data_IF_800522347626
#
_entry.id   IF_800522347626
#
_cell.length_a   1.000
_cell.length_b   1.000
_cell.length_c   1.000
_cell.angle_alpha   90.00
_cell.angle_beta   90.00
_cell.angle_gamma   90.00
#
_symmetry.space_group_name_H-M   'P 1'
#
loop_
_entity.id
_entity.type
_entity.pdbx_description
1 polymer ?
#
# COMPACT_ATOMS: atom_id res chain seq x y z
N UNK A 1 14.84 4.90 -8.91
CA UNK A 1 14.12 4.41 -7.32
C UNK A 1 13.58 2.25 -7.87
N UNK A 2 13.58 1.95 -8.40
CA UNK A 2 12.61 0.80 -8.65
C UNK A 2 14.31 -0.27 -9.23
N UNK A 3 14.96 0.47 -9.82
CA UNK A 3 16.33 -0.14 -10.16
C UNK A 3 17.34 -0.64 -9.24
N UNK A 4 17.26 0.30 -8.07
CA UNK A 4 17.98 0.34 -6.99
C UNK A 4 17.54 -0.35 -5.78
N UNK A 5 16.36 -0.98 -6.05
CA UNK A 5 15.02 -1.66 -5.06
C UNK A 5 15.41 -3.20 -5.91
N UNK A 6 15.73 -3.33 -7.13
CA UNK A 6 15.72 -4.96 -7.71
C UNK A 6 17.19 -5.56 -7.35
N UNK A 7 18.39 -4.19 -7.21
CA UNK A 7 19.58 -4.94 -6.54
C UNK A 7 19.38 -4.92 -4.77
N UNK A 8 18.79 -4.54 -4.55
CA UNK A 8 18.48 -4.81 -2.78
C UNK A 8 17.86 -5.48 -2.29
N UNK A 9 16.62 -5.81 -2.99
CA UNK A 9 15.72 -6.99 -2.67
C UNK A 9 16.09 -8.32 -2.40
N UNK A 10 17.11 -8.98 -3.44
CA UNK A 10 17.45 -10.19 -3.19
C UNK A 10 18.53 -10.41 -2.13
N UNK A 11 19.00 -9.45 -2.05
CA UNK A 11 20.45 -9.47 -0.59
C UNK A 11 19.21 -9.49 0.47
N UNK A 12 17.95 -8.90 1.25
CA UNK A 12 17.24 -8.88 1.91
C UNK A 12 16.11 -9.85 2.20
N UNK A 13 15.34 -10.19 1.12
CA UNK A 13 14.86 -11.26 0.85
C UNK A 13 14.72 -12.41 0.27
N UNK A 14 15.45 -13.48 0.70
CA UNK A 14 15.55 -14.77 0.30
C UNK A 14 14.52 -15.76 0.67
N UNK A 15 13.69 -15.10 1.17
CA UNK A 15 12.25 -16.27 1.67
C UNK A 15 11.38 -15.47 1.85
N UNK A 16 10.16 -16.23 1.82
CA UNK A 16 8.93 -15.47 1.99
C UNK A 16 8.58 -15.30 3.14
N UNK A 17 9.32 -15.82 4.26
CA UNK A 17 9.39 -15.11 5.81
C UNK A 17 9.68 -14.12 5.98
N UNK A 18 11.23 -13.63 5.16
CA UNK A 18 12.10 -12.24 5.39
C UNK A 18 11.15 -11.13 4.79
N UNK A 19 10.58 -11.58 3.47
CA UNK A 19 9.33 -10.65 2.81
C UNK A 19 8.46 -10.19 4.24
N UNK A 20 7.88 -11.19 4.20
CA UNK A 20 6.80 -11.06 5.83
C UNK A 20 7.46 -10.26 6.84
N UNK A 21 8.59 -10.64 7.01
CA UNK A 21 9.04 -9.46 8.59
C UNK A 21 9.36 -8.04 8.04
N UNK A 22 9.71 -8.07 6.49
CA UNK A 22 9.92 -6.40 6.22
C UNK A 22 8.64 -5.99 5.87
N UNK A 23 7.61 -6.50 5.13
CA UNK A 23 6.18 -6.34 5.41
C UNK A 23 5.79 -5.67 6.75
N UNK A 24 5.90 -6.19 7.84
CA UNK A 24 5.57 -6.40 9.14
C UNK A 24 5.96 -5.00 10.03
N UNK A 25 6.84 -4.30 9.24
CA UNK A 25 7.73 -3.40 9.25
C UNK A 25 7.55 -1.79 8.88
N UNK A 26 7.22 -2.04 7.97
CA UNK A 26 7.02 -1.46 6.10
C UNK A 26 5.77 -0.57 6.14
N UNK A 27 4.79 -1.81 6.14
CA UNK A 27 3.55 -1.46 5.93
C UNK A 27 3.17 -0.11 7.12
N UNK A 28 3.47 -0.60 8.85
CA UNK A 28 3.06 0.72 9.58
C UNK A 28 3.73 2.23 9.38
N UNK A 29 4.94 1.94 8.98
CA UNK A 29 5.31 3.31 8.82
C UNK A 29 5.25 3.71 7.33
N UNK A 30 4.82 3.44 6.60
CA UNK A 30 3.96 3.73 5.38
C UNK A 30 2.47 4.50 5.37
N UNK A 31 2.00 3.68 6.52
CA UNK A 31 0.73 4.01 7.44
C UNK A 31 0.84 5.55 8.35
N UNK A 32 1.90 5.13 8.64
CA UNK A 32 1.96 6.67 9.59
C UNK A 32 2.88 7.72 9.03
N UNK A 33 3.23 7.33 8.13
CA UNK A 33 3.61 8.75 6.84
C UNK A 33 2.13 9.27 6.24
N UNK A 34 1.45 8.36 5.57
CA UNK A 34 -0.26 8.67 5.10
C UNK A 34 -0.68 9.16 6.17
N UNK A 35 -0.64 9.11 7.00
CA UNK A 35 -1.35 9.81 7.98
C UNK A 35 -0.84 11.46 8.38
N UNK A 36 0.42 11.15 8.61
CA UNK A 36 0.87 12.87 9.01
C UNK A 36 1.05 13.61 7.76
N UNK A 37 0.79 12.76 6.74
CA UNK A 37 0.34 14.11 5.32
C UNK A 37 -1.11 14.47 5.80
N UNK A 38 -1.82 13.43 5.85
CA UNK A 38 -3.51 13.71 6.14
C UNK A 38 -3.59 14.36 7.26
N UNK A 39 -2.90 14.47 8.27
CA UNK A 39 -2.66 15.99 9.35
C UNK A 39 -2.27 17.16 9.10
N UNK A 40 -1.29 17.09 8.37
CA UNK A 40 -0.52 18.62 7.82
C UNK A 40 -1.34 18.80 6.57
N UNK A 41 -2.34 18.60 5.85
CA UNK A 41 -2.71 18.77 4.65
C UNK A 41 -1.88 19.51 3.75
N UNK A 42 -2.44 20.81 3.57
CA UNK A 42 -1.89 21.68 2.87
C UNK A 42 -0.16 22.25 2.78
N UNK A 43 -0.37 21.94 4.28
CA UNK A 43 1.31 22.23 4.46
C UNK A 43 2.26 20.95 4.55
N UNK A 44 1.93 19.64 3.67
CA UNK A 44 2.44 18.14 3.48
C UNK A 44 3.14 18.76 2.30
N UNK A 45 4.78 19.39 2.09
CA UNK A 45 5.47 19.18 1.35
C UNK A 45 6.26 18.21 0.70
N UNK A 46 6.80 18.62 -0.66
CA UNK A 46 7.94 17.55 -1.35
C UNK A 46 8.02 16.39 -0.55
N UNK A 47 8.79 16.93 0.28
CA UNK A 47 9.61 15.85 1.47
C UNK A 47 8.89 14.89 1.69
N UNK A 48 6.92 15.15 2.40
CA UNK A 48 6.49 14.37 2.90
C UNK A 48 6.01 12.76 1.87
N UNK A 49 5.75 13.55 0.72
CA UNK A 49 5.69 13.10 -0.57
C UNK A 49 6.47 11.73 -0.32
N UNK A 50 7.69 12.29 -0.70
CA UNK A 50 8.97 11.82 -1.49
C UNK A 50 8.91 10.33 -0.18
N UNK A 51 9.07 10.78 1.12
CA UNK A 51 8.97 9.41 1.94
C UNK A 51 7.66 8.72 1.94
N UNK A 52 6.69 9.30 1.65
CA UNK A 52 5.46 8.26 1.40
C UNK A 52 6.39 7.47 0.41
N UNK A 53 6.39 7.39 -0.69
CA UNK A 53 6.92 7.05 -2.08
C UNK A 53 8.01 6.01 -1.69
N UNK A 54 8.76 6.29 -0.75
CA UNK A 54 10.05 5.64 -0.06
C UNK A 54 9.48 4.55 0.56
N UNK A 55 9.00 4.44 1.93
CA UNK A 55 8.03 4.16 2.23
C UNK A 55 7.37 2.86 1.64
N UNK A 56 6.91 3.35 0.58
CA UNK A 56 5.88 2.26 -0.40
C UNK A 56 6.49 1.18 -0.98
N UNK A 57 7.66 1.49 -0.66
CA UNK A 57 8.82 0.44 -1.57
C UNK A 57 8.61 -1.34 -0.63
N UNK A 58 8.61 -1.30 0.50
CA UNK A 58 8.27 -2.28 1.12
C UNK A 58 6.92 -3.23 1.03
N UNK A 59 6.27 -2.41 0.50
CA UNK A 59 4.71 -2.96 -0.03
C UNK A 59 4.81 -3.46 -1.64
N UNK A 60 6.04 -3.18 -2.30
CA UNK A 60 6.57 -3.82 -3.53
C UNK A 60 6.98 -5.25 -3.25
N UNK A 61 7.45 -5.71 -1.97
CA UNK A 61 7.75 -7.14 -1.47
C UNK A 61 6.88 -8.12 -1.61
N UNK A 62 5.76 -8.17 -1.49
CA UNK A 62 4.55 -8.68 -1.49
C UNK A 62 4.33 -9.22 -3.29
N UNK A 63 4.81 -8.65 -4.50
CA UNK A 63 4.90 -9.17 -5.61
C UNK A 63 5.87 -10.26 -5.29
N UNK A 64 7.01 -10.42 -5.20
CA UNK A 64 7.96 -11.78 -5.29
C UNK A 64 7.82 -12.76 -3.74
N UNK A 65 7.20 -11.93 -3.01
CA UNK A 65 6.72 -12.64 -2.05
C UNK A 65 5.48 -14.16 -2.69
N UNK A 66 5.08 -13.62 -3.31
CA UNK A 66 3.72 -14.21 -4.21
C UNK A 66 4.35 -15.14 -5.17
N UNK A 67 5.33 -15.14 -5.94
CA UNK A 67 6.21 -15.58 -6.46
C UNK A 67 6.96 -17.12 -6.26
N UNK A 68 7.17 -16.47 -4.81
CA UNK A 68 7.88 -17.24 -3.72
C UNK A 68 7.23 -18.88 -3.51
N UNK A 69 6.02 -18.22 -3.27
CA UNK A 69 4.77 -19.04 -2.46
C UNK A 69 4.39 -20.09 -3.16
N UNK A 70 4.54 -20.25 -4.50
CA UNK A 70 3.97 -20.96 -5.61
C UNK A 70 5.24 -21.77 -6.16
N UNK A 71 5.01 -22.83 -6.77
CA UNK A 71 5.77 -23.88 -7.21
C UNK A 71 5.80 -23.36 -8.44
N UNK A 72 7.29 -23.77 -9.19
CA UNK A 72 7.83 -23.13 -10.18
C UNK A 72 6.43 -22.84 -11.63
N UNK A 73 6.01 -24.17 -11.39
CA UNK A 73 4.81 -24.80 -12.47
C UNK A 73 3.77 -23.16 -12.44
N UNK A 74 3.42 -23.04 -11.13
CA UNK A 74 2.22 -21.98 -10.92
C UNK A 74 2.67 -20.67 -10.81
N UNK A 75 3.76 -20.22 -10.66
CA UNK A 75 4.25 -19.06 -10.33
C UNK A 75 4.12 -18.09 -10.90
N UNK A 76 4.07 -18.14 -12.73
CA UNK A 76 3.43 -17.53 -13.26
C UNK A 76 2.12 -16.68 -13.67
N UNK A 77 1.08 -18.21 -12.71
CA UNK A 77 -0.36 -18.09 -13.25
C UNK A 77 -0.90 -17.34 -11.89
N UNK A 78 -0.17 -17.20 -10.65
CA UNK A 78 -0.05 -16.67 -9.56
C UNK A 78 0.18 -15.10 -9.15
N UNK A 79 1.21 -14.80 -9.92
CA UNK A 79 1.88 -13.42 -10.41
C UNK A 79 0.91 -12.91 -10.95
N UNK A 80 0.29 -13.62 -12.07
CA UNK A 80 -0.83 -12.94 -13.26
C UNK A 80 -2.16 -12.49 -12.62
N UNK A 81 -2.56 -13.50 -11.85
CA UNK A 81 -3.74 -13.23 -11.28
C UNK A 81 -3.64 -11.84 -9.79
N UNK A 82 -2.44 -11.91 -9.51
CA UNK A 82 -1.91 -10.96 -8.22
C UNK A 82 -2.11 -10.14 -9.02
N UNK A 83 -1.33 -9.81 -9.94
CA UNK A 83 -1.25 -8.20 -10.86
C UNK A 83 -2.84 -7.66 -11.29
N UNK A 84 -3.58 -8.49 -11.54
CA UNK A 84 -4.80 -8.35 -12.10
C UNK A 84 -5.65 -7.68 -10.88
N UNK A 85 -5.48 -8.38 -9.73
CA UNK A 85 -5.78 -7.96 -8.53
C UNK A 85 -5.70 -6.75 -7.62
N UNK A 86 -4.10 -6.04 -8.42
CA UNK A 86 -3.66 -4.84 -7.81
C UNK A 86 -4.49 -4.19 -8.73
N UNK A 87 -4.63 -4.07 -9.98
CA UNK A 87 -5.08 -3.26 -11.06
C UNK A 87 -6.50 -2.84 -10.95
N UNK A 88 -7.42 -3.98 -10.50
CA UNK A 88 -8.72 -4.13 -10.37
C UNK A 88 -9.05 -3.09 -9.15
N UNK A 89 -8.22 -3.50 -7.79
CA UNK A 89 -7.80 -2.78 -6.60
C UNK A 89 -7.81 -1.27 -6.59
N UNK A 90 -6.63 -1.02 -7.45
CA UNK A 90 -6.38 0.36 -7.97
C UNK A 90 -7.53 1.04 -8.58
N UNK A 91 -8.05 0.67 -9.71
CA UNK A 91 -9.03 1.11 -9.83
C UNK A 91 -10.59 1.22 -9.39
N UNK A 92 -10.38 0.40 -8.46
CA UNK A 92 -11.84 0.37 -7.84
C UNK A 92 -11.55 2.01 -6.33
N UNK A 93 -10.12 2.12 -5.90
CA UNK A 93 -9.88 2.92 -4.79
C UNK A 93 -10.06 3.82 -5.63
N UNK A 94 -9.51 4.46 -6.84
CA UNK A 94 -9.70 5.74 -7.23
C UNK A 94 -10.97 6.39 -7.81
N UNK A 95 -11.85 5.30 -7.85
CA UNK A 95 -12.84 5.69 -8.56
C UNK A 95 -13.65 6.47 -7.10
N UNK A 96 -13.69 5.34 -6.17
CA UNK A 96 -14.37 5.55 -4.43
C UNK A 96 -13.75 7.05 -3.96
N UNK A 97 -12.29 7.62 -4.56
CA UNK A 97 -11.73 8.49 -4.09
C UNK A 97 -12.71 9.85 -4.55
N UNK A 98 -12.98 9.59 -5.93
CA UNK A 98 -13.63 10.66 -6.67
C UNK A 98 -14.49 10.65 -6.33
N UNK A 99 -15.64 9.80 -6.03
CA UNK A 99 -16.77 10.05 -5.63
C UNK A 99 -16.71 10.40 -4.35
N UNK A 100 -16.36 10.04 -3.40
CA UNK A 100 -15.87 10.97 -1.51
C UNK A 100 -15.46 12.17 -2.05
N UNK A 101 -14.43 12.71 -2.77
CA UNK A 101 -14.80 14.67 -3.03
C UNK A 101 -15.76 14.45 -3.96
N UNK A 102 -16.73 14.40 -4.89
CA UNK A 102 -17.35 14.85 -5.26
C UNK A 102 -18.84 14.71 -4.41
N UNK A 103 -19.25 13.62 -3.43
CA UNK A 103 -19.89 14.06 -2.16
C UNK A 103 -19.93 15.14 -1.51
N UNK A 104 -18.38 14.65 -0.82
CA UNK A 104 -17.99 16.79 -0.04
C UNK A 104 -18.45 17.54 -0.81
N UNK A 105 -18.13 17.47 -2.21
CA UNK A 105 -18.47 19.13 -2.62
C UNK A 105 -19.90 19.37 -2.61
N UNK A 106 -20.18 18.67 -2.92
CA UNK A 106 -21.85 18.73 -2.84
C UNK A 106 -22.51 19.23 -1.68
N UNK A 107 -22.06 18.48 -0.67
CA UNK A 107 -22.11 19.07 0.72
C UNK A 107 -22.03 20.86 1.03
N UNK A 108 -21.17 21.40 0.08
CA UNK A 108 -20.40 22.50 0.35
C UNK A 108 -19.06 21.95 1.36
N UNK A 109 -18.40 21.31 1.38
CA UNK A 109 -17.09 21.21 2.18
C UNK A 109 -16.00 21.76 0.81
N UNK A 110 -15.27 22.60 1.37
CA UNK A 110 -13.87 22.79 0.35
C UNK A 110 -13.27 21.65 0.05
N UNK A 111 -12.54 22.22 -1.10
CA UNK A 111 -12.22 21.06 -1.99
C UNK A 111 -10.87 20.31 -1.20
N UNK A 112 -10.40 20.95 -0.22
CA UNK A 112 -9.13 20.56 0.79
C UNK A 112 -9.66 19.54 1.43
N UNK A 113 -10.98 19.72 2.44
CA UNK A 113 -11.59 18.75 3.18
C UNK A 113 -11.77 17.90 2.69
N UNK A 114 -12.71 17.57 0.92
CA UNK A 114 -13.07 16.38 0.11
C UNK A 114 -12.19 15.70 0.12
N UNK A 115 -10.73 16.46 -0.29
CA UNK A 115 -9.88 15.56 -0.23
C UNK A 115 -9.16 14.76 1.09
N UNK A 116 -9.32 15.47 2.40
CA UNK A 116 -8.87 14.96 3.40
C UNK A 116 -9.77 13.79 3.47
N UNK A 117 -11.18 13.94 3.61
CA UNK A 117 -11.88 12.89 3.55
C UNK A 117 -11.52 11.38 2.99
N UNK A 118 -11.38 12.04 1.80
CA UNK A 118 -10.75 10.51 0.00
C UNK A 118 -9.81 10.22 1.02
N UNK A 119 -8.88 11.01 1.68
CA UNK A 119 -7.36 10.10 2.35
C UNK A 119 -7.40 9.73 3.45
N UNK A 120 -8.56 9.56 3.88
CA UNK A 120 -8.76 9.50 5.20
C UNK A 120 -9.28 7.94 5.46
N UNK A 121 -10.38 8.19 3.95
CA UNK A 121 -10.59 6.06 3.50
C UNK A 121 -9.51 5.30 3.38
N UNK A 122 -8.81 5.86 2.41
CA UNK A 122 -7.58 4.90 2.01
C UNK A 122 -6.96 4.95 3.43
N UNK A 123 -6.48 5.63 4.54
CA UNK A 123 -5.98 5.03 5.33
C UNK A 123 -6.67 4.20 6.05
N UNK A 124 -8.23 4.30 6.42
CA UNK A 124 -8.92 3.26 6.82
C UNK A 124 -8.67 2.12 6.46
N UNK A 125 -9.04 1.91 4.92
CA UNK A 125 -8.91 0.56 4.44
C UNK A 125 -7.58 0.10 4.09
N UNK A 126 -6.66 0.59 4.11
CA UNK A 126 -5.20 0.42 4.44
C UNK A 126 -4.52 -0.43 5.77
N UNK A 127 -5.12 0.14 7.26
CA UNK A 127 -5.14 -0.33 7.86
C UNK A 127 -6.03 -1.47 8.74
N UNK A 128 -7.26 -1.43 7.71
CA UNK A 128 -8.16 -2.42 7.83
C UNK A 128 -7.56 -3.60 7.38
N UNK A 129 -6.54 -3.53 5.82
CA UNK A 129 -6.30 -4.62 5.13
C UNK A 129 -4.65 -5.02 5.76
N UNK A 130 -3.98 -4.11 6.49
CA UNK A 130 -2.88 -4.86 7.14
C UNK A 130 -3.38 -5.46 8.61
N UNK A 131 -4.11 -4.96 9.43
CA UNK A 131 -4.78 -5.48 10.19
C UNK A 131 -5.41 -7.20 9.98
N UNK A 132 -5.91 -7.36 8.73
CA UNK A 132 -6.13 -8.42 8.54
C UNK A 132 -4.88 -9.04 8.02
N UNK A 133 -3.80 -8.74 7.23
CA UNK A 133 -2.92 -9.79 7.15
C UNK A 133 -1.90 -10.03 8.50
N UNK A 134 -1.78 -8.97 9.65
CA UNK A 134 -1.03 -9.64 10.79
C UNK A 134 -1.94 -10.69 11.41
N UNK A 135 -3.22 -10.39 11.16
CA UNK A 135 -4.20 -11.70 11.92
C UNK A 135 -3.99 -12.86 11.10
N UNK A 136 -3.90 -12.98 9.64
CA UNK A 136 -4.23 -14.27 9.17
C UNK A 136 -2.37 -15.18 9.04
N UNK A 137 -1.21 -13.77 8.75
CA UNK A 137 0.08 -14.05 9.16
C UNK A 137 0.42 -15.27 10.77
N UNK A 138 -0.27 -14.48 12.07
CA UNK A 138 -0.13 -14.88 13.48
C UNK A 138 -0.43 -16.67 13.51
N UNK A 139 -1.49 -16.81 12.87
CA UNK A 139 -2.36 -18.31 12.32
C UNK A 139 -1.44 -19.05 11.14
N UNK A 140 -0.23 -18.77 10.95
CA UNK A 140 0.26 -20.01 9.95
C UNK A 140 1.55 -20.16 10.32
N UNK A 141 2.02 -19.36 11.07
CA UNK A 141 3.19 -19.50 12.25
C UNK A 141 2.97 -19.21 13.18
#
# INVERSE_FOLDING_TARGET
>A
SFLCWGYFVPKFSKNVNDAIRLLRIGAPLNLIILALIIYLGPKAGSIHWALFIVSSIFLSLIQPAVGMAFSLKNAGKSLTSFNLLIFIGAFFIQWIIGIIIDIGMSFNYSEINSFKFAMLFVLITSLSSYLFFLKKINKLF
#
